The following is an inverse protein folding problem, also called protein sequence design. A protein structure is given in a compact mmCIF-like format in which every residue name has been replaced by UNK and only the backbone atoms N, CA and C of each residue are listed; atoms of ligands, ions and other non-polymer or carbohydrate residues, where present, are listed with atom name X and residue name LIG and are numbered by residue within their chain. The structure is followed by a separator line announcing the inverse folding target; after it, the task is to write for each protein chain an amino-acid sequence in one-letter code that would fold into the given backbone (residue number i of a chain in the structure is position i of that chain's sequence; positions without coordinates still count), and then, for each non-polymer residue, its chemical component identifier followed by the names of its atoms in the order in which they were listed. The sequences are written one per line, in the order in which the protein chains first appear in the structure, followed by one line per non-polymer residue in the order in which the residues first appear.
data_IF_637384471236
#
_entry.id   IF_637384471236
#
_cell.length_a   1.000
_cell.length_b   1.000
_cell.length_c   1.000
_cell.angle_alpha   90.00
_cell.angle_beta   90.00
_cell.angle_gamma   90.00
#
_symmetry.space_group_name_H-M   'P 1'
#
loop_
_entity.id
_entity.type
_entity.pdbx_description
1 polymer ?
#
# COMPACT_ATOMS: atom_id res chain seq x y z
N UNK A 1 -27.87 3.17 11.24
CA UNK A 1 -26.74 2.16 11.83
C UNK A 1 -25.38 2.96 11.67
N UNK A 2 -25.24 2.71 9.97
CA UNK A 2 -23.61 3.26 9.54
C UNK A 2 -23.74 5.10 9.58
N UNK A 3 -24.96 5.36 9.18
CA UNK A 3 -25.43 6.82 8.74
C UNK A 3 -25.07 7.64 10.36
N UNK A 4 -25.78 7.03 12.07
CA UNK A 4 -24.94 7.92 13.37
C UNK A 4 -23.99 7.15 13.42
N UNK A 5 -23.05 6.47 13.09
CA UNK A 5 -21.63 6.30 13.66
C UNK A 5 -20.90 6.83 12.59
N UNK A 6 -20.92 7.69 11.42
CA UNK A 6 -20.49 8.78 10.60
C UNK A 6 -20.77 10.20 11.31
N UNK A 7 -21.70 10.28 12.03
CA UNK A 7 -22.52 11.54 12.35
C UNK A 7 -21.42 11.70 13.73
N UNK A 8 -21.15 10.24 14.66
CA UNK A 8 -20.72 10.65 15.96
C UNK A 8 -18.69 10.44 16.00
N UNK A 9 -18.43 9.68 14.65
CA UNK A 9 -17.29 9.92 14.26
C UNK A 9 -16.49 11.94 13.67
N UNK A 10 -17.59 12.39 13.22
CA UNK A 10 -17.09 13.42 12.49
C UNK A 10 -17.32 14.33 13.96
N UNK A 11 -17.86 14.13 14.98
CA UNK A 11 -17.96 15.03 16.05
C UNK A 11 -16.89 14.72 17.27
N UNK A 12 -16.57 13.36 17.24
CA UNK A 12 -15.51 12.95 18.01
C UNK A 12 -13.96 13.53 17.28
N UNK A 13 -14.36 13.41 15.98
CA UNK A 13 -12.82 14.17 15.23
C UNK A 13 -12.44 15.48 15.45
N UNK A 14 -13.46 16.31 15.54
CA UNK A 14 -13.67 17.84 16.17
C UNK A 14 -13.86 18.26 17.01
N UNK A 15 -13.80 17.23 17.88
CA UNK A 15 -13.69 17.20 19.61
C UNK A 15 -12.01 17.36 19.55
N UNK A 16 -11.04 16.17 19.22
CA UNK A 16 -9.95 15.44 19.39
C UNK A 16 -8.57 16.78 18.90
N UNK A 17 -9.48 17.35 17.65
CA UNK A 17 -8.85 18.61 17.12
C UNK A 17 -8.48 20.28 17.44
N UNK A 18 -9.81 20.29 18.11
CA UNK A 18 -10.23 21.62 18.84
C UNK A 18 -9.13 22.16 19.50
N UNK A 19 -8.22 21.71 20.50
CA UNK A 19 -7.36 21.94 21.54
C UNK A 19 -5.73 21.92 20.48
N UNK A 20 -5.69 21.57 19.45
CA UNK A 20 -4.45 21.68 18.74
C UNK A 20 -4.33 22.95 17.63
N UNK A 21 -5.70 23.51 17.07
CA UNK A 21 -5.86 24.33 16.16
C UNK A 21 -5.16 25.72 16.29
N UNK A 22 -4.22 26.43 16.04
CA UNK A 22 -3.90 27.61 16.25
C UNK A 22 -4.81 28.85 16.02
N UNK A 23 -4.97 29.48 17.50
CA UNK A 23 -6.05 30.85 17.20
C UNK A 23 -5.51 31.74 16.18
N UNK A 24 -5.53 31.66 15.23
CA UNK A 24 -5.04 32.39 14.13
C UNK A 24 -6.58 32.92 13.18
N UNK A 25 -6.59 34.04 12.48
CA UNK A 25 -7.18 33.72 11.66
C UNK A 25 -8.11 32.93 10.66
N UNK A 26 -6.77 32.69 10.16
CA UNK A 26 -7.06 31.05 9.23
C UNK A 26 -7.41 29.70 9.57
N UNK A 27 -7.50 29.75 11.33
CA UNK A 27 -8.43 28.48 11.63
C UNK A 27 -10.11 29.00 11.79
N UNK A 28 -10.46 30.20 11.66
CA UNK A 28 -11.65 30.70 11.32
C UNK A 28 -12.65 29.96 10.23
N UNK A 29 -12.12 29.82 9.08
CA UNK A 29 -12.32 29.31 7.78
C UNK A 29 -12.85 27.43 7.89
N UNK A 30 -11.72 26.85 9.05
CA UNK A 30 -11.79 25.29 9.29
C UNK A 30 -13.40 25.20 10.10
N UNK A 31 -13.51 26.15 11.30
CA UNK A 31 -14.67 26.40 12.12
C UNK A 31 -15.75 26.26 11.26
N UNK A 32 -15.95 27.67 10.29
CA UNK A 32 -16.88 28.00 9.42
C UNK A 32 -17.33 26.63 8.63
N UNK A 33 -16.71 26.30 7.81
CA UNK A 33 -16.78 24.94 7.23
C UNK A 33 -17.70 23.64 8.12
N UNK A 34 -17.08 23.46 9.15
CA UNK A 34 -17.22 22.81 10.22
C UNK A 34 -18.87 22.71 10.55
N UNK A 35 -19.38 24.02 10.61
CA UNK A 35 -20.23 24.74 11.49
C UNK A 35 -21.34 24.31 9.86
N UNK A 36 -20.65 24.63 8.75
CA UNK A 36 -22.01 24.49 7.42
C UNK A 36 -22.24 23.37 7.57
N UNK A 37 -21.72 21.92 7.52
CA UNK A 37 -21.48 20.55 7.75
C UNK A 37 -22.76 19.95 8.26
N UNK A 38 -22.66 20.87 9.52
CA UNK A 38 -23.57 20.55 10.50
C UNK A 38 -24.56 20.98 10.45
N UNK A 39 -25.37 21.63 9.39
CA UNK A 39 -26.29 22.21 9.51
C UNK A 39 -27.35 22.55 7.86
N UNK A 40 -26.41 21.09 6.99
CA UNK A 40 -27.58 20.45 5.80
C UNK A 40 -28.57 19.56 6.58
N UNK A 41 -29.67 20.64 6.14
CA UNK A 41 -31.12 19.80 6.84
C UNK A 41 -31.28 18.63 5.50
N UNK A 42 -31.44 17.12 6.35
CA UNK A 42 -31.93 15.96 5.34
C UNK A 42 -32.97 15.74 4.95
N UNK A 43 -33.14 16.46 3.43
CA UNK A 43 -34.96 15.66 2.91
C UNK A 43 -34.95 14.60 2.30
N UNK A 44 -35.91 13.67 3.00
CA UNK A 44 -36.16 12.15 2.52
C UNK A 44 -36.40 12.57 0.81
N UNK A 45 -36.16 11.43 -0.24
CA UNK A 45 -35.98 11.08 -1.61
C UNK A 45 -37.30 10.58 -1.97
N UNK A 46 -38.42 11.48 -2.19
CA UNK A 46 -39.86 10.69 -3.28
C UNK A 46 -38.89 10.56 -4.89
N UNK A 47 -38.98 9.28 -4.90
CA UNK A 47 -38.49 8.52 -6.04
C UNK A 47 -40.13 9.62 -7.41
N UNK A 48 -39.75 9.85 -8.38
CA UNK A 48 -40.37 10.79 -9.43
C UNK A 48 -40.15 9.48 -10.80
N UNK A 49 -40.79 8.94 -10.95
CA UNK A 49 -40.62 8.19 -12.68
C UNK A 49 -41.60 9.52 -13.36
N UNK A 50 -41.39 9.77 -14.33
CA UNK A 50 -41.88 10.55 -15.42
C UNK A 50 -41.33 10.14 -16.91
N UNK A 51 -42.59 10.08 -17.32
CA UNK A 51 -42.09 9.31 -18.91
C UNK A 51 -41.20 10.21 -20.25
N UNK A 52 -40.84 9.55 -21.10
CA UNK A 52 -40.38 10.50 -22.16
C UNK A 52 -41.64 11.09 -23.40
N UNK A 53 -41.61 12.26 -23.51
CA UNK A 53 -41.90 12.21 -24.79
C UNK A 53 -41.20 13.54 -25.69
N UNK A 54 -41.60 13.25 -26.59
CA UNK A 54 -40.63 13.83 -27.50
C UNK A 54 -41.32 15.66 -28.54
N UNK A 55 -40.38 16.35 -28.93
CA UNK A 55 -40.11 17.37 -29.88
C UNK A 55 -39.12 18.29 -30.15
N UNK A 56 -39.31 17.94 -31.57
CA UNK A 56 -38.13 18.95 -32.34
C UNK A 56 -38.60 20.39 -32.38
N UNK A 57 -37.11 21.16 -32.47
CA UNK A 57 -36.74 22.17 -32.57
C UNK A 57 -35.19 22.42 -32.82
N UNK A 58 -34.85 22.82 -34.22
CA UNK A 58 -33.71 23.09 -34.77
C UNK A 58 -33.22 24.55 -34.70
N UNK A 59 -32.42 24.99 -34.52
CA UNK A 59 -30.80 25.25 -34.42
C UNK A 59 -30.26 27.10 -34.31
N UNK A 60 -29.89 26.90 -33.48
CA UNK A 60 -28.95 28.50 -33.08
C UNK A 60 -27.57 28.42 -32.33
N UNK A 61 -26.60 27.38 -32.87
CA UNK A 61 -25.74 27.07 -31.94
C UNK A 61 -23.94 27.30 -32.53
N UNK A 62 -24.09 28.29 -33.50
CA UNK A 62 -23.24 28.70 -34.68
C UNK A 62 -22.70 29.79 -34.42
N UNK A 63 -22.91 30.81 -33.64
CA UNK A 63 -22.40 32.09 -33.57
C UNK A 63 -21.57 32.17 -31.99
N UNK A 64 -21.37 31.60 -31.12
CA UNK A 64 -20.63 31.83 -30.64
C UNK A 64 -19.70 30.84 -30.37
N UNK A 65 -18.81 30.49 -31.21
CA UNK A 65 -17.48 29.51 -30.99
C UNK A 65 -16.51 30.35 -32.06
N UNK A 66 -16.47 31.37 -32.03
CA UNK A 66 -15.57 32.41 -32.42
C UNK A 66 -14.86 33.58 -32.19
N UNK A 67 -14.72 33.36 -30.81
CA UNK A 67 -13.79 34.69 -30.48
C UNK A 67 -13.30 33.90 -28.79
N UNK A 68 -12.12 33.58 -28.14
CA UNK A 68 -11.36 33.23 -27.36
C UNK A 68 -10.14 32.43 -27.05
N UNK A 69 -9.95 31.71 -28.50
CA UNK A 69 -8.84 30.93 -28.83
C UNK A 69 -7.23 32.29 -28.42
N UNK A 70 -6.93 32.03 -27.11
CA UNK A 70 -5.71 32.11 -26.93
C UNK A 70 -5.02 32.06 -25.60
N UNK A 71 -5.77 32.06 -24.62
CA UNK A 71 -5.14 32.30 -23.07
C UNK A 71 -5.74 30.69 -22.70
N UNK A 72 -6.61 30.02 -22.99
CA UNK A 72 -6.81 28.82 -22.13
C UNK A 72 -6.17 27.66 -22.58
N UNK A 73 -5.21 27.82 -24.13
CA UNK A 73 -3.95 26.73 -24.11
C UNK A 73 -3.21 26.61 -22.90
N UNK A 74 -2.85 27.41 -22.38
CA UNK A 74 -1.32 27.94 -21.54
C UNK A 74 -1.66 27.58 -20.11
N UNK A 75 -2.95 27.38 -19.36
CA UNK A 75 -3.19 26.75 -17.87
C UNK A 75 -3.57 25.50 -18.32
N UNK A 76 -3.95 24.58 -19.46
CA UNK A 76 -4.39 23.23 -19.33
C UNK A 76 -2.85 22.33 -19.44
N UNK A 77 -1.68 23.09 -20.57
CA UNK A 77 -0.69 22.76 -20.01
C UNK A 77 0.13 22.79 -18.67
N UNK A 78 0.02 23.48 -17.84
CA UNK A 78 0.83 23.79 -16.43
C UNK A 78 0.00 22.78 -15.63
N UNK A 79 -1.45 22.31 -15.60
CA UNK A 79 -2.15 21.55 -14.61
C UNK A 79 -1.46 20.19 -14.42
N UNK A 80 -1.17 19.48 -15.96
CA UNK A 80 -0.94 18.37 -16.64
C UNK A 80 0.62 18.19 -15.93
N UNK A 81 1.50 18.82 -15.61
CA UNK A 81 2.88 18.61 -15.54
C UNK A 81 2.55 18.51 -13.74
N UNK A 82 2.32 19.15 -12.96
CA UNK A 82 1.49 18.93 -12.02
C UNK A 82 1.13 17.66 -10.91
N UNK A 83 0.95 16.97 -11.60
CA UNK A 83 0.42 15.36 -11.53
C UNK A 83 0.87 14.42 -11.79
N UNK A 84 2.14 14.80 -12.73
CA UNK A 84 3.35 13.73 -12.69
C UNK A 84 4.56 13.40 -11.66
N UNK A 85 4.67 14.60 -10.81
CA UNK A 85 5.14 15.02 -10.15
C UNK A 85 5.30 13.90 -8.57
N UNK A 86 4.27 13.15 -8.35
CA UNK A 86 3.65 12.91 -7.04
C UNK A 86 4.31 11.87 -6.57
N UNK A 87 4.94 10.80 -7.11
CA UNK A 87 4.98 9.29 -6.64
C UNK A 87 6.61 9.79 -5.29
N UNK A 88 5.96 9.48 -4.16
CA UNK A 88 7.30 9.00 -3.71
C UNK A 88 8.18 8.68 -3.54
N UNK A 89 9.52 8.95 -3.41
CA UNK A 89 10.73 8.23 -3.67
C UNK A 89 11.35 7.33 -2.70
N UNK A 90 11.83 6.01 -2.94
CA UNK A 90 12.02 5.36 -1.85
C UNK A 90 14.01 5.07 -2.12
N UNK A 91 14.73 5.75 -1.01
CA UNK A 91 16.72 5.55 -1.51
C UNK A 91 16.72 3.84 -2.16
N UNK A 92 17.51 3.36 -2.70
CA UNK A 92 18.01 2.58 -2.96
C UNK A 92 19.27 2.00 -2.87
N UNK A 93 19.61 2.60 -1.67
CA UNK A 93 21.19 2.51 -1.00
C UNK A 93 21.56 1.31 -0.82
N UNK A 94 23.00 0.72 -0.55
CA UNK A 94 23.13 0.14 -0.35
C UNK A 94 23.18 -0.01 1.52
N UNK A 95 22.98 -1.01 2.46
CA UNK A 95 22.51 -0.94 3.57
C UNK A 95 23.43 -1.69 4.68
N UNK A 96 24.11 -2.72 3.68
CA UNK A 96 25.12 -3.20 4.33
C UNK A 96 24.49 -4.81 4.63
N UNK A 97 23.74 -5.28 4.15
CA UNK A 97 22.76 -6.50 5.08
C UNK A 97 22.56 -7.99 4.23
N UNK A 98 23.48 -7.60 2.70
CA UNK A 98 23.53 -8.34 1.97
C UNK A 98 25.25 -8.64 2.51
N UNK A 99 24.79 -10.53 1.92
CA UNK A 99 26.29 -10.96 1.85
C UNK A 99 27.21 -10.65 1.04
N UNK A 100 26.70 -9.94 -0.41
CA UNK A 100 27.47 -9.82 -1.33
C UNK A 100 26.61 -8.82 -1.95
N UNK A 101 26.87 -7.84 -2.70
CA UNK A 101 26.98 -6.86 -3.40
C UNK A 101 26.71 -7.04 -4.87
N UNK A 102 27.90 -7.59 -5.66
CA UNK A 102 28.31 -8.43 -6.43
C UNK A 102 27.51 -8.68 -7.96
N UNK A 103 27.30 -8.41 -9.10
CA UNK A 103 26.41 -8.77 -10.14
C UNK A 103 25.15 -8.19 -10.22
N UNK A 104 24.41 -7.22 -9.07
CA UNK A 104 23.41 -7.20 -8.73
C UNK A 104 22.95 -6.48 -10.08
N UNK A 105 21.87 -6.10 -11.31
CA UNK A 105 21.76 -5.48 -12.31
C UNK A 105 20.52 -5.21 -12.17
N UNK A 106 20.37 -3.85 -12.63
CA UNK A 106 19.20 -2.64 -12.28
C UNK A 106 17.75 -3.56 -13.30
N UNK A 107 16.79 -4.01 -12.02
CA UNK A 107 15.79 -4.19 -12.84
C UNK A 107 14.44 -3.80 -12.28
N UNK A 108 13.82 -3.20 -12.79
CA UNK A 108 13.44 -1.82 -12.28
C UNK A 108 11.59 -2.01 -12.81
N UNK A 109 10.73 -1.77 -12.05
CA UNK A 109 9.00 -1.90 -12.16
C UNK A 109 8.37 -0.49 -12.64
N UNK A 110 7.15 -0.87 -12.61
CA UNK A 110 6.52 0.28 -13.26
C UNK A 110 7.29 1.69 -11.85
N UNK A 111 6.60 1.14 -10.78
CA UNK A 111 6.49 2.04 -9.48
C UNK A 111 7.85 1.78 -8.48
N UNK A 112 8.37 0.56 -8.80
CA UNK A 112 9.49 -0.26 -7.95
C UNK A 112 10.94 0.21 -8.82
N UNK A 113 12.10 0.94 -7.78
CA UNK A 113 13.33 0.65 -7.91
C UNK A 113 13.51 -0.55 -7.46
N UNK A 114 14.63 -1.59 -8.55
CA UNK A 114 15.09 -2.71 -7.94
C UNK A 114 16.32 -2.88 -8.56
N UNK A 115 17.13 -3.50 -7.64
CA UNK A 115 18.58 -4.14 -8.12
C UNK A 115 18.87 -5.59 -7.89
N UNK A 116 18.61 -6.78 -8.59
CA UNK A 116 18.93 -8.09 -8.18
C UNK A 116 19.65 -8.93 -9.17
N UNK A 117 20.13 -10.08 -8.41
CA UNK A 117 20.77 -10.95 -8.91
C UNK A 117 20.13 -12.57 -8.35
N UNK A 118 20.12 -13.58 -9.50
CA UNK A 118 19.75 -14.94 -8.98
C UNK A 118 20.75 -16.13 -9.44
N UNK A 119 21.01 -16.79 -8.85
CA UNK A 119 21.31 -18.41 -9.52
C UNK A 119 20.22 -19.14 -10.02
N UNK A 120 19.60 -19.23 -10.83
CA UNK A 120 18.93 -19.34 -11.74
C UNK A 120 18.51 -21.21 -11.84
N UNK A 121 19.97 -21.62 -11.91
CA UNK A 121 20.00 -23.12 -11.59
C UNK A 121 20.29 -23.63 -10.24
N UNK A 122 20.52 -23.05 -9.52
CA UNK A 122 20.76 -23.76 -8.20
C UNK A 122 19.22 -23.21 -7.07
N UNK A 123 18.48 -21.72 -7.78
CA UNK A 123 17.30 -21.93 -7.33
C UNK A 123 16.03 -23.02 -7.79
N UNK A 124 16.66 -23.07 -9.00
CA UNK A 124 15.12 -24.16 -9.65
C UNK A 124 15.74 -25.26 -8.82
N UNK A 125 16.69 -26.12 -8.80
CA UNK A 125 17.11 -27.23 -8.53
C UNK A 125 16.34 -27.16 -6.75
N UNK A 126 16.52 -25.79 -5.83
CA UNK A 126 15.96 -26.09 -4.69
C UNK A 126 14.05 -26.31 -4.54
N UNK A 127 14.08 -27.26 -3.50
CA UNK A 127 12.85 -27.76 -3.14
C UNK A 127 12.53 -27.36 -1.92
N UNK A 128 13.47 -27.12 -1.12
CA UNK A 128 13.07 -26.43 0.95
C UNK A 128 13.51 -24.90 1.24
N UNK A 129 12.54 -24.26 1.53
CA UNK A 129 12.68 -23.03 2.16
C UNK A 129 12.83 -22.52 3.39
N UNK A 130 13.34 -21.72 4.17
CA UNK A 130 13.44 -21.24 5.79
C UNK A 130 12.89 -19.99 5.02
N UNK A 131 12.30 -19.28 5.82
CA UNK A 131 11.70 -17.37 6.15
C UNK A 131 13.08 -17.59 7.58
N UNK A 132 13.72 -16.80 7.76
CA UNK A 132 14.37 -15.88 8.98
C UNK A 132 13.56 -14.81 9.09
N UNK A 133 12.68 -14.44 10.17
CA UNK A 133 12.28 -13.25 10.94
C UNK A 133 12.24 -11.80 10.27
N UNK A 134 11.66 -11.44 9.26
CA UNK A 134 12.42 -9.62 8.87
C UNK A 134 12.68 -8.85 10.31
N UNK A 135 13.61 -8.57 10.00
CA UNK A 135 14.14 -7.62 11.10
C UNK A 135 14.41 -5.78 10.27
N UNK A 136 14.34 -4.92 11.15
CA UNK A 136 14.60 -3.35 11.10
C UNK A 136 16.36 -3.22 10.93
N UNK A 137 16.31 -2.88 9.91
CA UNK A 137 18.32 -2.38 10.49
C UNK A 137 18.61 -1.63 10.87
N UNK A 138 19.65 -1.40 11.20
CA UNK A 138 20.38 -0.12 11.85
C UNK A 138 19.99 1.82 11.48
N UNK A 139 19.87 1.86 10.24
CA UNK A 139 19.46 2.59 9.40
C UNK A 139 18.16 3.38 9.54
N UNK A 140 16.98 2.88 10.78
CA UNK A 140 15.90 2.76 10.54
C UNK A 140 15.76 3.01 12.12
N UNK A 141 16.96 3.47 13.04
CA UNK A 141 16.72 3.52 14.35
C UNK A 141 16.02 5.28 14.86
N UNK A 142 16.53 5.92 14.28
CA UNK A 142 15.70 7.75 14.24
C UNK A 142 14.54 7.51 13.31
N UNK A 143 13.94 6.42 13.35
CA UNK A 143 12.32 6.65 12.65
C UNK A 143 11.02 6.21 13.68
N UNK A 144 10.19 7.35 13.63
CA UNK A 144 9.55 7.16 14.64
C UNK A 144 7.94 6.33 14.41
N UNK A 145 8.26 5.17 14.62
CA UNK A 145 7.23 3.73 14.15
C UNK A 145 7.63 3.17 15.81
N UNK A 146 6.85 2.88 16.82
CA UNK A 146 6.43 1.74 17.51
C UNK A 146 6.83 0.53 17.59
N UNK A 147 6.90 -0.10 18.42
CA UNK A 147 8.04 -1.92 18.44
C UNK A 147 6.74 -2.82 17.54
N UNK A 148 5.37 -2.26 17.96
CA UNK A 148 4.18 -3.27 17.38
C UNK A 148 3.79 -2.75 15.92
N UNK A 149 4.26 -1.42 15.61
CA UNK A 149 4.47 -1.07 13.97
C UNK A 149 5.31 -2.04 13.40
N UNK A 150 6.56 -1.82 14.15
CA UNK A 150 7.16 -2.51 13.47
C UNK A 150 7.05 -3.76 13.30
N UNK A 151 6.97 -4.78 14.20
CA UNK A 151 6.52 -5.77 14.41
C UNK A 151 5.50 -6.32 12.94
N UNK A 152 4.29 -5.16 12.96
CA UNK A 152 2.95 -5.33 12.02
C UNK A 152 3.87 -5.38 10.32
N UNK A 153 4.65 -4.53 10.16
CA UNK A 153 5.40 -4.04 9.15
C UNK A 153 6.21 -5.22 8.52
N UNK A 154 7.05 -5.87 9.30
CA UNK A 154 8.25 -6.94 9.32
C UNK A 154 7.32 -8.59 9.17
N UNK A 155 5.99 -8.32 10.10
CA UNK A 155 4.93 -9.92 9.78
C UNK A 155 4.51 -9.52 8.25
N UNK A 156 4.44 -8.73 7.96
CA UNK A 156 3.82 -7.89 6.48
C UNK A 156 4.77 -8.72 5.51
N UNK A 157 6.01 -8.27 5.40
CA UNK A 157 7.01 -9.24 4.93
C UNK A 157 7.63 -10.65 4.84
N UNK A 158 7.63 -11.07 5.93
CA UNK A 158 7.01 -12.50 6.03
C UNK A 158 5.71 -13.38 5.62
N UNK A 159 5.14 -13.05 6.28
CA UNK A 159 3.69 -13.71 5.41
C UNK A 159 3.41 -13.57 3.96
N UNK A 160 4.10 -12.09 3.40
CA UNK A 160 4.00 -12.00 1.86
C UNK A 160 4.52 -12.88 0.96
N UNK A 161 5.86 -13.14 1.63
CA UNK A 161 7.41 -14.15 1.37
C UNK A 161 6.95 -15.64 1.97
N UNK A 162 6.13 -15.87 2.70
CA UNK A 162 5.59 -17.60 3.01
C UNK A 162 4.49 -17.91 2.20
N UNK A 163 3.61 -16.87 1.99
CA UNK A 163 2.69 -17.01 0.77
C UNK A 163 3.10 -17.01 -0.47
N UNK A 164 4.06 -16.47 -0.97
CA UNK A 164 4.66 -16.37 -2.43
C UNK A 164 5.59 -17.27 -2.80
N UNK A 165 6.32 -17.99 -1.82
CA UNK A 165 7.50 -19.21 -1.93
C UNK A 165 6.86 -20.70 -1.42
N UNK A 166 5.62 -20.39 -0.95
CA UNK A 166 4.58 -21.76 -0.74
C UNK A 166 3.78 -22.22 -2.00
N UNK A 167 4.11 -21.18 -3.01
CA UNK A 167 3.52 -22.01 -3.93
C UNK A 167 4.56 -22.99 -5.09
N UNK A 168 5.60 -22.97 -4.84
CA UNK A 168 6.74 -23.81 -5.38
C UNK A 168 7.43 -24.56 -4.47
N UNK A 169 7.75 -24.04 -3.04
CA UNK A 169 8.64 -24.48 -2.05
C UNK A 169 7.79 -25.08 -1.26
N UNK A 170 8.90 -25.73 -0.63
CA UNK A 170 8.08 -26.25 1.06
C UNK A 170 8.73 -25.58 1.92
N UNK A 171 7.99 -24.59 2.38
CA UNK A 171 8.39 -24.06 3.47
C UNK A 171 8.52 -24.46 4.74
N UNK A 172 9.87 -24.55 5.51
CA UNK A 172 9.89 -25.56 6.53
C UNK A 172 10.20 -24.83 8.20
N UNK A 173 10.38 -25.18 8.96
CA UNK A 173 10.54 -24.57 10.07
C UNK A 173 11.33 -23.88 10.27
N UNK A 174 11.80 -23.62 11.87
CA UNK A 174 13.18 -22.97 11.76
C UNK A 174 14.12 -23.45 12.49
N UNK A 175 13.97 -24.88 12.97
CA UNK A 175 14.65 -25.95 13.38
C UNK A 175 15.19 -26.72 12.18
N UNK A 176 14.19 -26.80 11.06
CA UNK A 176 14.10 -28.02 9.98
C UNK A 176 15.98 -27.57 8.61
N UNK A 177 16.34 -28.18 8.15
CA UNK A 177 17.14 -27.73 7.21
C UNK A 177 16.11 -27.71 5.98
N UNK A 178 16.71 -26.81 5.14
CA UNK A 178 16.25 -25.83 3.92
C UNK A 178 17.72 -25.80 3.12
N UNK A 179 17.25 -25.83 1.52
CA UNK A 179 18.14 -25.69 0.55
C UNK A 179 18.08 -24.73 0.71
N UNK A 180 17.13 -23.42 1.06
CA UNK A 180 17.16 -21.83 0.94
C UNK A 180 16.93 -21.32 1.96
N UNK A 181 17.77 -20.89 2.82
CA UNK A 181 17.51 -19.36 3.81
C UNK A 181 16.83 -18.07 3.16
N UNK A 182 16.03 -17.62 3.50
CA UNK A 182 15.77 -16.30 2.75
C UNK A 182 15.86 -15.55 4.33
N UNK A 183 16.04 -14.19 4.06
CA UNK A 183 16.47 -13.70 4.77
C UNK A 183 16.06 -12.26 4.56
N UNK A 184 15.48 -11.10 5.00
CA UNK A 184 14.43 -9.98 4.82
C UNK A 184 15.15 -9.07 5.80
N UNK A 185 15.60 -7.48 5.31
CA UNK A 185 16.04 -6.71 6.01
C UNK A 185 15.20 -5.53 5.80
N UNK A 186 14.02 -4.25 6.66
CA UNK A 186 14.26 -3.22 6.35
C UNK A 186 15.20 -2.30 6.25
N UNK A 187 15.54 -1.61 5.29
CA UNK A 187 16.62 -0.46 5.11
C UNK A 187 16.11 0.45 5.36
N UNK A 188 15.23 1.19 5.18
CA UNK A 188 14.75 2.88 4.84
C UNK A 188 13.39 2.29 5.25
N UNK A 189 13.02 3.30 5.88
CA UNK A 189 11.51 3.90 6.37
C UNK A 189 10.89 4.67 6.17
N UNK A 190 10.05 5.60 5.80
CA UNK A 190 9.60 7.19 5.97
C UNK A 190 8.16 6.97 5.86
N UNK A 191 7.99 7.21 7.52
CA UNK A 191 6.94 7.09 7.81
C UNK A 191 5.62 7.59 6.92
N UNK A 192 4.38 7.68 7.02
CA UNK A 192 3.09 8.23 6.38
C UNK A 192 3.07 9.08 7.33
N UNK A 193 2.43 10.35 7.21
CA UNK A 193 2.24 11.40 7.84
C UNK A 193 0.16 11.36 7.91
N UNK A 194 -0.21 10.67 8.50
CA UNK A 194 -1.79 10.67 9.38
C UNK A 194 -2.35 11.57 8.75
N UNK A 195 -1.90 13.23 9.45
CA UNK A 195 -2.57 13.99 9.33
C UNK A 195 -2.75 14.82 7.96
N UNK A 196 -1.63 14.52 6.98
CA UNK A 196 -2.26 14.75 5.89
C UNK A 196 -2.35 13.79 4.97
N UNK A 197 -2.58 12.65 5.25
CA UNK A 197 -3.02 11.52 4.36
C UNK A 197 -4.67 11.82 4.88
N UNK A 198 -4.72 12.17 6.15
CA UNK A 198 -6.05 12.47 6.52
C UNK A 198 -7.05 13.73 5.83
N UNK A 199 -6.76 14.71 5.82
CA UNK A 199 -6.93 16.26 5.22
C UNK A 199 -6.83 15.61 3.97
N UNK A 200 -6.13 15.11 2.82
CA UNK A 200 -6.44 14.85 1.67
C UNK A 200 -7.38 13.81 1.40
N UNK A 201 -7.81 12.57 2.30
CA UNK A 201 -8.69 11.87 2.24
C UNK A 201 -9.81 12.64 2.30
N UNK A 202 -10.14 13.49 3.18
CA UNK A 202 -11.22 14.43 3.77
C UNK A 202 -11.83 15.29 2.28
N UNK A 203 -10.98 16.08 1.52
CA UNK A 203 -11.17 16.43 0.38
C UNK A 203 -11.48 15.42 -0.38
N UNK A 204 -11.17 14.10 -0.73
CA UNK A 204 -11.95 13.20 -1.74
C UNK A 204 -12.82 12.43 -1.38
N UNK A 205 -13.44 12.12 -0.17
CA UNK A 205 -14.07 11.68 0.14
C UNK A 205 -15.50 12.96 0.04
N UNK A 206 -15.24 14.13 -0.44
CA UNK A 206 -16.54 14.98 -0.24
C UNK A 206 -17.00 14.45 -2.22
N UNK A 207 -16.26 13.86 -2.53
CA UNK A 207 -16.44 13.78 -3.90
C UNK A 207 -17.21 12.16 -3.99
N UNK A 208 -16.94 11.45 -3.71
CA UNK A 208 -17.75 9.99 -3.72
C UNK A 208 -19.07 9.87 -3.04
N UNK A 209 -19.36 10.92 -2.06
CA UNK A 209 -20.79 10.90 -1.73
C UNK A 209 -21.78 11.33 -3.16
N UNK A 210 -21.26 12.12 -3.58
CA UNK A 210 -22.17 12.04 -5.05
C UNK A 210 -22.78 11.12 -6.03
N UNK A 211 -21.69 9.96 -5.71
CA UNK A 211 -21.90 8.85 -6.97
C UNK A 211 -22.07 7.32 -6.00
N UNK A 212 -22.91 7.34 -5.44
CA UNK A 212 -22.94 5.77 -4.72
C UNK A 212 -23.52 4.76 -5.78
N UNK A 213 -22.49 3.61 -5.16
CA UNK A 213 -22.47 2.15 -6.68
C UNK A 213 -21.87 2.29 -7.21
N UNK A 214 -20.65 3.03 -7.60
CA UNK A 214 -19.57 2.77 -8.36
C UNK A 214 -18.18 2.99 -7.41
N UNK A 215 -17.27 1.74 -7.26
CA UNK A 215 -16.19 1.91 -6.53
C UNK A 215 -14.99 2.75 -7.93
N UNK A 216 -15.16 3.66 -7.66
CA UNK A 216 -14.27 4.50 -8.33
C UNK A 216 -12.97 4.38 -7.41
N UNK A 217 -11.98 3.90 -7.52
CA UNK A 217 -10.93 4.78 -6.94
C UNK A 217 -10.49 5.88 -6.58
N UNK A 218 -10.45 6.43 -5.52
CA UNK A 218 -9.99 7.70 -5.23
C UNK A 218 -8.42 7.82 -5.36
N UNK A 219 -8.24 8.78 -6.63
CA UNK A 219 -6.87 9.19 -6.42
C UNK A 219 -6.36 9.70 -5.36
N UNK A 220 -5.37 9.62 -4.50
CA UNK A 220 -4.80 10.40 -3.39
C UNK A 220 -4.00 11.24 -4.09
N UNK A 221 -3.85 12.82 -2.86
CA UNK A 221 -3.17 13.74 -3.17
C UNK A 221 -2.07 13.51 -2.38
N UNK A 222 -0.90 13.71 -3.33
CA UNK A 222 0.78 13.43 -2.89
C UNK A 222 0.65 13.81 -1.60
N UNK A 223 0.62 13.97 -0.84
CA UNK A 223 1.11 14.60 0.86
C UNK A 223 1.18 13.41 1.64
N UNK A 224 2.43 13.39 2.70
CA UNK A 224 2.53 12.38 3.16
C UNK A 224 2.87 11.05 3.06
N UNK A 225 3.16 10.52 2.19
CA UNK A 225 3.48 9.66 1.47
C UNK A 225 4.47 8.99 1.89
N UNK A 226 4.44 7.37 2.68
CA UNK A 226 5.24 7.13 3.15
C UNK A 226 6.03 5.90 2.08
N UNK A 227 7.15 5.24 2.02
CA UNK A 227 8.36 5.05 1.30
C UNK A 227 8.90 4.08 2.39
N UNK A 228 9.47 2.48 1.09
CA UNK A 228 9.68 1.23 2.07
C UNK A 228 11.21 1.04 1.65
N UNK A 229 12.27 0.80 1.82
CA UNK A 229 13.07 0.21 1.47
C UNK A 229 13.50 -1.23 1.96
N UNK A 230 14.01 -2.45 1.22
CA UNK A 230 14.61 -3.77 1.71
C UNK A 230 15.81 -4.15 1.36
N UNK A 231 16.00 -4.63 1.97
CA UNK A 231 17.50 -6.03 0.83
C UNK A 231 16.72 -7.21 1.53
N UNK A 232 16.44 -8.30 0.34
CA UNK A 232 16.83 -9.15 0.89
C UNK A 232 17.41 -10.54 0.24
N UNK A 233 17.92 -11.74 0.54
CA UNK A 233 18.73 -12.85 0.16
C UNK A 233 18.32 -14.29 0.41
N UNK A 234 18.53 -15.37 -0.75
CA UNK A 234 18.39 -16.33 -0.58
C UNK A 234 19.51 -17.27 -0.31
N UNK A 235 19.95 -17.92 0.40
CA UNK A 235 21.48 -18.69 0.87
C UNK A 235 20.86 -19.87 0.92
N UNK A 236 22.30 -20.62 0.21
CA UNK A 236 22.09 -21.99 0.30
C UNK A 236 22.69 -22.55 1.66
N UNK A 237 22.78 -24.09 1.74
CA UNK A 237 22.74 -24.58 3.37
C UNK A 237 24.32 -24.31 3.26
N UNK A 238 25.17 -23.86 2.27
CA UNK A 238 26.89 -23.88 2.75
C UNK A 238 26.88 -22.14 2.75
N UNK A 239 25.65 -21.65 2.82
CA UNK A 239 25.74 -20.12 3.19
C UNK A 239 25.89 -19.10 2.28
N UNK A 240 26.11 -19.59 0.87
CA UNK A 240 26.45 -18.70 -0.29
C UNK A 240 25.31 -17.89 -0.75
N UNK A 241 25.09 -16.74 -1.25
CA UNK A 241 23.94 -16.08 -1.89
C UNK A 241 23.81 -16.73 -2.85
N UNK A 242 23.00 -17.19 -3.18
CA UNK A 242 22.16 -17.83 -4.21
C UNK A 242 20.84 -16.82 -5.22
N UNK A 243 20.53 -15.54 -4.32
CA UNK A 243 20.07 -14.67 -5.06
C UNK A 243 19.49 -13.39 -4.22
N UNK A 244 19.50 -12.13 -4.84
CA UNK A 244 19.52 -11.15 -3.66
C UNK A 244 18.81 -9.98 -4.44
N UNK A 245 18.39 -8.89 -3.86
CA UNK A 245 17.53 -7.77 -4.14
C UNK A 245 17.79 -6.72 -3.09
N UNK A 246 17.82 -5.36 -3.19
CA UNK A 246 17.75 -4.32 -3.59
C UNK A 246 16.24 -3.96 -3.68
N UNK A 247 15.28 -3.08 -2.99
CA UNK A 247 13.91 -2.68 -3.46
C UNK A 247 13.82 -1.54 -2.74
N UNK A 248 13.01 -0.97 -3.39
CA UNK A 248 12.53 0.18 -2.81
C UNK A 248 11.30 0.72 -3.62
N UNK A 249 10.40 1.23 -2.94
CA UNK A 249 9.32 1.51 -3.76
C UNK A 249 8.64 3.06 -2.88
N UNK A 250 7.50 3.44 -3.03
CA UNK A 250 7.16 4.98 -2.26
C UNK A 250 5.39 4.38 -2.84
N UNK A 251 5.04 4.86 -1.91
CA UNK A 251 3.49 4.65 -1.62
C UNK A 251 2.95 5.74 -3.19
N UNK A 252 1.99 4.91 -4.19
CA UNK A 252 1.70 5.95 -5.27
C UNK A 252 -0.01 6.61 -4.66
N UNK A 253 -0.25 7.29 -5.90
CA UNK A 253 -1.26 8.53 -5.53
C UNK A 253 -2.26 7.47 -6.46
N UNK A 254 -1.92 5.86 -6.87
CA UNK A 254 -3.14 5.17 -7.45
C UNK A 254 -2.84 4.07 -6.82
N UNK A 255 -3.40 2.95 -6.32
CA UNK A 255 -3.55 1.78 -6.28
C UNK A 255 -2.77 1.27 -4.11
N UNK A 256 -2.16 2.18 -3.45
CA UNK A 256 -2.34 1.86 -2.23
C UNK A 256 -3.41 2.24 -1.77
N UNK A 257 -3.40 1.55 0.01
CA UNK A 257 -4.51 1.60 0.63
C UNK A 257 -5.06 2.58 1.79
N UNK A 258 -4.47 3.70 1.61
CA UNK A 258 -4.41 5.06 1.74
C UNK A 258 -4.77 5.27 3.23
N UNK A 259 -4.53 4.00 4.46
CA UNK A 259 -4.14 4.05 5.48
C UNK A 259 -3.91 5.42 6.48
N UNK A 260 -4.39 5.67 7.30
CA UNK A 260 -4.49 7.29 7.92
C UNK A 260 -3.54 6.60 9.21
N UNK A 261 -2.51 6.52 9.09
CA UNK A 261 -1.51 5.36 10.11
C UNK A 261 -0.01 5.57 10.04
N UNK A 262 0.89 5.93 10.78
CA UNK A 262 2.13 6.05 10.54
C UNK A 262 2.95 5.09 9.74
N UNK A 263 2.75 4.06 10.08
CA UNK A 263 3.24 2.51 9.30
C UNK A 263 2.24 2.19 8.01
N UNK A 264 1.00 2.93 7.81
CA UNK A 264 -0.01 2.01 6.61
C UNK A 264 0.55 2.34 5.34
N UNK A 265 1.44 3.09 5.09
CA UNK A 265 2.20 2.83 3.39
C UNK A 265 3.14 1.76 3.36
N UNK A 266 3.91 1.74 4.76
CA UNK A 266 5.10 0.84 4.77
C UNK A 266 4.55 -0.63 5.17
N UNK A 267 3.63 -0.59 5.71
CA UNK A 267 2.54 -1.64 5.79
C UNK A 267 2.39 -2.36 4.49
N UNK A 268 1.91 -2.27 3.51
CA UNK A 268 1.49 -2.27 2.16
C UNK A 268 2.52 -2.50 1.40
N UNK A 269 3.15 -1.43 1.49
CA UNK A 269 4.77 -1.67 0.27
C UNK A 269 5.58 -3.24 0.87
N UNK A 270 5.81 -3.86 2.53
CA UNK A 270 6.33 -4.89 2.85
C UNK A 270 5.12 -5.91 1.95
N UNK A 271 4.15 -5.82 1.76
CA UNK A 271 3.39 -7.00 1.31
C UNK A 271 3.88 -6.81 -0.26
N UNK A 272 3.53 -5.60 -0.55
CA UNK A 272 4.49 -5.87 -2.40
C UNK A 272 5.55 -6.48 -2.62
N UNK A 273 6.70 -6.17 -1.58
CA UNK A 273 7.76 -6.64 -1.35
C UNK A 273 8.04 -7.73 -2.01
N UNK A 274 7.67 -8.97 -0.84
CA UNK A 274 7.24 -10.19 0.06
C UNK A 274 6.53 -10.40 -1.22
N UNK A 275 5.79 -10.03 -2.36
CA UNK A 275 5.52 -10.57 -3.20
C UNK A 275 6.62 -11.04 -4.55
N UNK A 276 7.28 -9.31 -4.76
CA UNK A 276 7.98 -9.47 -5.46
C UNK A 276 8.91 -10.35 -5.61
N UNK A 277 9.69 -10.56 -4.32
CA UNK A 277 11.33 -11.08 -3.78
C UNK A 277 10.60 -12.80 -3.95
N UNK A 278 9.30 -13.06 -3.97
CA UNK A 278 9.23 -14.51 -3.97
C UNK A 278 9.08 -15.30 -5.34
N UNK A 279 8.31 -14.13 -5.93
CA UNK A 279 8.49 -14.12 -7.65
C UNK A 279 9.82 -14.16 -8.30
N UNK A 280 10.95 -13.72 -7.36
CA UNK A 280 12.36 -13.48 -8.17
C UNK A 280 12.69 -15.41 -7.72
N UNK A 281 12.49 -15.84 -6.42
CA UNK A 281 13.00 -17.45 -6.21
C UNK A 281 11.79 -18.52 -6.90
N UNK A 282 10.68 -18.16 -6.76
CA UNK A 282 9.96 -19.19 -7.87
C UNK A 282 9.78 -19.39 -8.73
N UNK A 283 10.43 -18.52 -10.00
CA UNK A 283 10.29 -18.18 -11.23
C UNK A 283 12.03 -18.31 -12.01
N UNK A 284 12.91 -18.00 -10.49
CA UNK A 284 14.22 -17.97 -10.91
C UNK A 284 14.71 -16.89 -12.14
N UNK A 285 13.81 -15.82 -12.22
CA UNK A 285 14.04 -14.79 -13.14
C UNK A 285 13.71 -13.14 -12.48
N UNK A 286 14.10 -12.41 -12.78
CA UNK A 286 13.08 -11.14 -12.89
C UNK A 286 11.62 -10.83 -12.37
N UNK A 287 10.63 -10.34 -11.38
CA UNK A 287 9.61 -10.62 -11.07
C UNK A 287 9.04 -8.73 -11.37
N UNK A 288 10.12 -8.24 -12.68
CA UNK A 288 10.19 -7.07 -13.29
C UNK A 288 10.05 -7.04 -14.70
N UNK A 289 9.40 -6.12 -15.11
CA UNK A 289 9.44 -6.12 -17.02
C UNK A 289 8.71 -6.91 -17.68
N UNK A 290 7.99 -7.79 -17.62
CA UNK A 290 7.09 -8.53 -17.85
C UNK A 290 5.87 -8.51 -17.61
N UNK A 291 4.84 -9.14 -18.65
CA UNK A 291 3.24 -8.59 -18.63
C UNK A 291 2.52 -9.33 -17.41
N UNK A 292 2.04 -8.70 -16.66
CA UNK A 292 1.30 -9.05 -15.60
C UNK A 292 0.98 -10.65 -15.66
N UNK A 293 0.87 -11.41 -14.53
CA UNK A 293 0.89 -12.43 -14.87
C UNK A 293 -0.05 -12.77 -13.42
N UNK A 294 -1.31 -13.55 -14.00
CA UNK A 294 -2.64 -13.82 -13.34
C UNK A 294 -2.27 -14.72 -11.95
N UNK A 295 -2.69 -14.08 -10.97
CA UNK A 295 -2.47 -14.47 -9.46
C UNK A 295 -2.38 -15.76 -9.73
N UNK A 296 -1.84 -16.83 -8.95
CA UNK A 296 -2.25 -18.13 -8.77
C UNK A 296 -3.33 -18.14 -7.72
N UNK A 297 -4.74 -19.38 -8.35
CA UNK A 297 -5.66 -19.40 -7.37
C UNK A 297 -5.65 -19.61 -5.48
N UNK A 298 -4.42 -19.95 -5.48
CA UNK A 298 -3.62 -20.19 -4.56
C UNK A 298 -3.47 -18.55 -3.87
N UNK A 299 -2.67 -17.92 -4.44
CA UNK A 299 -2.26 -16.46 -4.30
C UNK A 299 -3.59 -15.93 -3.86
N UNK A 300 -4.59 -15.62 -4.37
CA UNK A 300 -5.69 -14.96 -3.95
C UNK A 300 -6.76 -15.83 -2.93
N UNK A 301 -6.54 -17.02 -2.49
CA UNK A 301 -7.15 -17.33 -1.61
C UNK A 301 -6.44 -17.27 -0.44
N UNK A 302 -5.00 -16.95 -0.63
CA UNK A 302 -4.31 -16.65 0.63
C UNK A 302 -4.34 -14.95 1.42
N UNK A 303 -4.55 -14.44 0.15
CA UNK A 303 -4.99 -12.39 -0.12
C UNK A 303 -6.03 -12.57 0.68
N UNK A 304 -7.08 -13.09 0.88
CA UNK A 304 -8.75 -12.85 1.42
C UNK A 304 -8.92 -13.73 2.16
N UNK A 305 -7.34 -14.29 3.12
CA UNK A 305 -7.37 -14.48 4.58
C UNK A 305 -7.66 -16.32 4.51
N UNK A 306 -7.76 -16.92 3.66
CA UNK A 306 -7.74 -18.08 3.43
C UNK A 306 -6.37 -18.98 3.95
N UNK A 307 -6.48 -20.32 4.16
CA UNK A 307 -5.15 -21.38 5.03
C UNK A 307 -4.60 -21.40 3.74
N UNK A 308 -2.64 -21.20 4.49
CA UNK A 308 -1.36 -20.94 3.69
C UNK A 308 -1.25 -22.54 3.28
N UNK A 309 -0.59 -22.82 2.43
CA UNK A 309 -0.27 -24.06 1.59
C UNK A 309 0.19 -24.61 2.50
N UNK A 310 1.84 -24.29 3.18
CA UNK A 310 2.32 -24.96 4.02
C UNK A 310 2.03 -24.73 5.92
N UNK A 311 2.04 -25.36 6.87
CA UNK A 311 1.60 -25.64 7.93
C UNK A 311 2.38 -24.33 8.37
N UNK A 312 3.82 -24.27 8.28
CA UNK A 312 5.09 -23.46 8.96
C UNK A 312 4.97 -21.91 8.21
N UNK A 313 3.38 -21.57 7.50
CA UNK A 313 3.45 -20.34 7.27
C UNK A 313 2.09 -19.53 8.44
N UNK A 314 2.01 -20.38 9.51
CA UNK A 314 0.82 -20.20 10.33
C UNK A 314 1.80 -19.62 11.39
N UNK A 315 2.88 -19.83 11.45
CA UNK A 315 4.13 -19.12 12.70
C UNK A 315 3.64 -17.79 12.17
N UNK A 316 3.67 -17.31 10.63
CA UNK A 316 3.45 -15.79 10.51
C UNK A 316 2.04 -15.13 10.13
N UNK A 317 0.83 -16.12 11.14
CA UNK A 317 -0.20 -15.80 10.84
C UNK A 317 -0.90 -15.50 9.52
N UNK A 318 -2.46 -15.38 9.46
CA UNK A 318 -2.87 -15.38 8.06
C UNK A 318 -3.16 -13.72 8.01
N UNK A 319 -3.35 -13.34 6.64
CA UNK A 319 -3.73 -12.15 5.93
C UNK A 319 -5.16 -11.67 7.12
N UNK A 320 -5.35 -10.55 6.89
CA UNK A 320 -6.33 -10.61 7.45
C UNK A 320 -7.63 -9.65 6.32
N UNK A 321 -7.40 -10.66 5.79
CA UNK A 321 -8.28 -10.93 4.66
C UNK A 321 -9.39 -9.91 4.08
N UNK A 322 -10.48 -10.04 4.07
CA UNK A 322 -11.47 -9.31 3.57
C UNK A 322 -11.57 -7.93 4.73
N UNK A 323 -12.03 -8.13 5.81
CA UNK A 323 -11.68 -7.44 6.90
C UNK A 323 -10.21 -6.03 6.59
N UNK A 324 -9.03 -6.91 6.00
CA UNK A 324 -7.94 -5.83 6.11
C UNK A 324 -8.00 -5.39 4.59
N UNK A 325 -8.77 -5.84 3.57
CA UNK A 325 -9.06 -4.85 2.80
C UNK A 325 -10.24 -3.94 2.74
N UNK A 326 -10.91 -3.59 3.35
CA UNK A 326 -12.11 -3.10 3.55
C UNK A 326 -11.85 -1.90 4.90
N UNK A 327 -11.11 -2.40 5.87
CA UNK A 327 -10.55 -1.32 6.55
C UNK A 327 -9.29 -0.73 6.02
N UNK A 328 -8.44 -1.33 4.87
CA UNK A 328 -7.80 -0.39 3.74
C UNK A 328 -8.46 0.85 2.89
N UNK A 329 -9.42 0.00 2.34
CA UNK A 329 -10.24 1.24 1.75
C UNK A 329 -11.04 2.08 2.65
N UNK A 330 -11.04 1.81 3.90
CA UNK A 330 -11.51 3.20 4.68
C UNK A 330 -10.63 3.55 5.34
N UNK A 331 -9.29 3.12 5.08
CA UNK A 331 -7.92 4.19 5.68
C UNK A 331 -7.91 3.80 7.15
N UNK A 332 -8.34 2.64 7.84
CA UNK A 332 -8.04 2.14 9.32
C UNK A 332 -6.89 1.31 9.23
N UNK A 333 -5.93 1.95 10.26
CA UNK A 333 -4.71 1.35 10.45
C UNK A 333 -4.55 -0.01 10.62
N UNK A 334 -3.15 -0.87 10.49
CA UNK A 334 -3.37 -2.11 10.11
C UNK A 334 -3.66 -2.89 11.40
N UNK A 335 -2.98 -2.60 12.37
CA UNK A 335 -3.06 -2.96 13.61
C UNK A 335 -4.58 -3.46 13.98
N UNK A 336 -6.04 -2.11 13.57
CA UNK A 336 -7.03 -2.88 14.05
C UNK A 336 -7.33 -3.92 13.00
N UNK A 337 -7.17 -4.27 11.62
CA UNK A 337 -7.57 -5.27 11.28
C UNK A 337 -6.23 -6.63 11.10
N UNK A 338 -5.69 -6.43 11.14
CA UNK A 338 -4.03 -7.38 11.08
C UNK A 338 -3.90 -7.22 13.20
N UNK A 339 -3.41 -8.73 13.62
CA UNK A 339 -3.30 -9.15 14.57
C UNK A 339 -1.52 -9.60 14.54
N UNK A 340 -0.67 -9.22 13.51
CA UNK A 340 -0.07 -10.19 13.73
C UNK A 340 0.60 -11.42 13.67
N UNK A 341 1.53 -11.89 13.62
CA UNK A 341 2.15 -13.32 13.96
C UNK A 341 1.49 -13.71 15.45
N UNK A 342 0.85 -15.23 15.12
CA UNK A 342 0.30 -15.06 16.56
C UNK A 342 1.85 -15.16 17.63
N UNK A 343 0.94 -15.12 19.09
CA UNK A 343 2.02 -15.03 20.21
C UNK A 343 2.84 -16.64 20.07
N UNK A 344 3.95 -16.61 19.87
CA UNK A 344 4.98 -17.88 19.93
C UNK A 344 4.50 -18.85 21.57
N UNK A 345 4.30 -20.14 21.54
CA UNK A 345 3.55 -21.04 22.51
C UNK A 345 4.56 -20.61 23.66
N UNK A 346 4.49 -20.13 25.02
CA UNK A 346 5.08 -20.27 26.24
C UNK A 346 5.61 -21.75 25.91
N UNK A 347 6.98 -21.57 25.99
CA UNK A 347 8.27 -22.96 26.73
C UNK A 347 7.89 -23.94 27.27
#
# INVERSE_FOLDING_TARGET
MVRAAASIYLEDYARQIRPHLPRTESSRWLLAAAAILARVPQRPSRQIIAPVNSRIAKPDLARRLRDGGSRKARTAGALAHLLLAGCASAPLDRAGTLQSYDNLTTSNGLVTQSRLRVDEPVIRAAKTVQIVPTAFGAGTTGVPLTVEQRRLVANAVDRALCAGLSERFQVVGPTQPADLTVRAVVTHVTPTDPVAVGASRGAAIAKTILLPGIPVPVPRIPIGMGSLSLEAEARDLAGHQRAAMIWARGAGVLGGSGRMSVEGDAYGLASDFGSDFSKLLVTGSTPFGKLPSFPSAHGIRTSFGGAPSSPACEAFGRSPGVAGFMGGALGLPPGWTDKGAPAAPAP
#
